data_IF_975714980847
#
_entry.id   IF_975714980847
#
_cell.length_a   1.000
_cell.length_b   1.000
_cell.length_c   1.000
_cell.angle_alpha   90.00
_cell.angle_beta   90.00
_cell.angle_gamma   90.00
#
_symmetry.space_group_name_H-M   'P 1'
#
loop_
_entity.id
_entity.type
_entity.pdbx_description
1 polymer ?
#
# COMPACT_ATOMS: atom_id res chain seq x y z
N UNK A 1 2.30 -22.20 11.76
CA UNK A 1 0.89 -21.86 11.46
C UNK A 1 0.30 -23.09 10.35
N UNK A 2 -0.97 -23.63 11.13
CA UNK A 2 -1.44 -24.98 10.13
C UNK A 2 -2.11 -24.93 9.45
N UNK A 3 -2.94 -24.23 9.13
CA UNK A 3 -4.12 -23.14 8.18
C UNK A 3 -3.88 -21.77 7.67
N UNK A 4 -4.44 -21.88 6.55
CA UNK A 4 -4.45 -20.60 5.47
C UNK A 4 -5.19 -19.49 6.52
N UNK A 5 -6.16 -19.92 7.11
CA UNK A 5 -7.50 -19.01 7.82
C UNK A 5 -5.63 -18.39 8.96
N UNK A 6 -5.24 -19.29 9.83
CA UNK A 6 -4.53 -18.56 10.84
C UNK A 6 -3.06 -17.56 10.02
N UNK A 7 -2.42 -18.30 8.79
CA UNK A 7 -1.45 -17.45 8.29
C UNK A 7 -2.13 -16.07 7.74
N UNK A 8 -3.28 -16.08 7.03
CA UNK A 8 -3.84 -15.03 7.01
C UNK A 8 -4.16 -13.71 7.86
N UNK A 9 -4.75 -14.64 8.78
CA UNK A 9 -4.67 -13.48 10.13
C UNK A 9 -3.59 -12.97 10.72
N UNK A 10 -2.26 -13.31 10.45
CA UNK A 10 -1.09 -13.70 10.88
C UNK A 10 -0.64 -11.50 9.95
N UNK A 11 -0.94 -11.83 8.58
CA UNK A 11 -0.36 -10.88 7.71
C UNK A 11 -1.58 -9.82 7.60
N UNK A 12 -2.64 -9.92 8.23
CA UNK A 12 -3.62 -8.64 8.60
C UNK A 12 -3.28 -8.20 9.70
N UNK A 13 -2.35 -8.59 10.97
CA UNK A 13 -2.00 -8.37 12.02
C UNK A 13 -0.83 -7.37 11.60
N UNK A 14 0.03 -8.37 11.07
CA UNK A 14 1.52 -7.71 10.58
C UNK A 14 1.28 -6.08 10.09
N UNK A 15 0.47 -6.43 9.11
CA UNK A 15 0.24 -5.57 7.66
C UNK A 15 -0.62 -4.31 8.43
N UNK A 16 -1.58 -4.43 9.48
CA UNK A 16 -2.38 -3.56 10.24
C UNK A 16 -3.95 -3.45 9.14
N UNK A 17 -3.94 -4.39 8.76
CA UNK A 17 -5.39 -4.46 7.25
C UNK A 17 -6.43 -4.87 7.99
N UNK A 18 -7.90 -4.47 7.55
CA UNK A 18 -8.90 -5.06 7.66
C UNK A 18 -9.47 -6.15 6.94
N UNK A 19 -10.29 -7.35 6.96
CA UNK A 19 -10.61 -8.22 5.64
C UNK A 19 -11.54 -7.36 4.59
N UNK A 20 -12.13 -6.35 4.55
CA UNK A 20 -12.56 -5.08 3.91
C UNK A 20 -11.28 -4.71 2.12
N UNK A 21 -10.27 -4.44 3.66
CA UNK A 21 -8.54 -4.32 3.12
C UNK A 21 -8.21 -5.17 1.96
N UNK A 22 -8.53 -6.72 2.08
CA UNK A 22 -7.89 -8.17 1.68
C UNK A 22 -8.51 -7.82 0.29
N UNK A 23 -10.03 -7.71 0.38
CA UNK A 23 -10.88 -7.83 -0.66
C UNK A 23 -10.18 -6.58 -1.91
N UNK A 24 -10.29 -5.62 -1.56
CA UNK A 24 -9.93 -4.77 -2.70
C UNK A 24 -8.63 -4.51 -3.03
N UNK A 25 -7.52 -5.20 -2.29
CA UNK A 25 -5.79 -5.18 -2.66
C UNK A 25 -6.10 -6.79 -3.60
N UNK A 26 -6.81 -7.84 -2.77
CA UNK A 26 -6.45 -9.27 -3.73
C UNK A 26 -7.54 -9.14 -5.07
N UNK A 27 -8.63 -8.34 -5.08
CA UNK A 27 -9.64 -8.32 -6.11
C UNK A 27 -10.24 -10.08 -5.60
N UNK A 28 -10.30 -10.61 -4.71
CA UNK A 28 -11.11 -11.90 -4.13
C UNK A 28 -12.62 -11.25 -3.49
N UNK A 29 -13.48 -11.66 -3.08
CA UNK A 29 -14.36 -11.48 -2.95
C UNK A 29 -14.72 -11.49 -1.42
N UNK A 30 -15.11 -10.24 -0.96
CA UNK A 30 -15.21 -10.00 0.77
C UNK A 30 -16.11 -11.41 1.53
N UNK A 31 -17.50 -12.36 0.43
CA UNK A 31 -17.86 -13.47 1.23
C UNK A 31 -16.62 -14.67 0.74
N UNK A 32 -16.11 -14.68 -0.16
CA UNK A 32 -14.85 -15.82 0.56
C UNK A 32 -13.60 -15.18 1.63
N UNK A 33 -13.32 -13.92 1.50
CA UNK A 33 -12.48 -13.78 2.91
C UNK A 33 -13.42 -14.04 4.07
N UNK A 34 -14.37 -13.59 4.42
CA UNK A 34 -15.14 -14.25 5.00
C UNK A 34 -15.31 -15.43 5.49
N UNK A 35 -15.92 -16.47 4.45
CA UNK A 35 -15.82 -17.96 4.64
C UNK A 35 -14.26 -18.63 4.59
N UNK A 36 -13.03 -17.79 4.18
CA UNK A 36 -11.58 -18.47 4.99
C UNK A 36 -11.80 -18.16 6.49
N UNK A 37 -11.87 -16.82 6.96
CA UNK A 37 -11.84 -16.21 7.95
C UNK A 37 -12.17 -16.99 9.24
N UNK A 38 -13.56 -17.15 9.03
CA UNK A 38 -14.64 -17.98 9.81
C UNK A 38 -14.06 -19.67 10.17
N UNK A 39 -13.82 -20.54 9.00
CA UNK A 39 -14.11 -21.87 9.00
C UNK A 39 -12.09 -22.39 9.19
N UNK A 40 -11.78 -21.76 9.44
CA UNK A 40 -10.34 -22.62 10.27
C UNK A 40 -9.71 -23.10 8.49
N UNK A 41 -9.62 -22.61 7.69
CA UNK A 41 -9.84 -23.32 6.04
C UNK A 41 -8.06 -23.48 6.12
N UNK A 42 -8.02 -25.08 6.31
CA UNK A 42 -6.39 -25.49 6.26
C UNK A 42 -5.82 -25.28 4.89
N UNK A 43 -6.47 -25.14 3.19
CA UNK A 43 -6.07 -24.92 1.93
C UNK A 43 -7.07 -24.20 1.32
N UNK A 44 -6.60 -23.32 0.67
CA UNK A 44 -7.47 -22.46 -0.23
C UNK A 44 -6.88 -22.09 -1.58
N UNK A 45 -7.64 -22.56 -2.67
CA UNK A 45 -7.92 -21.67 -4.16
C UNK A 45 -6.84 -20.32 -4.19
N UNK A 46 -7.39 -19.85 -3.38
CA UNK A 46 -7.38 -18.21 -3.53
C UNK A 46 -6.08 -18.33 -2.64
N UNK A 47 -5.48 -19.05 -2.37
CA UNK A 47 -4.08 -19.09 -1.68
C UNK A 47 -2.96 -17.98 -2.34
N UNK A 48 -2.68 -18.39 -3.85
CA UNK A 48 -1.68 -17.67 -4.98
C UNK A 48 -2.30 -16.14 -5.00
N UNK A 49 -3.60 -16.53 -4.82
CA UNK A 49 -4.05 -14.58 -5.71
C UNK A 49 -4.46 -14.10 -4.19
N UNK A 50 -4.07 -14.43 -3.08
CA UNK A 50 -4.52 -13.70 -1.89
C UNK A 50 -2.74 -13.01 -1.89
N UNK A 51 -1.66 -14.27 -2.09
CA UNK A 51 -0.22 -13.96 -1.77
C UNK A 51 0.08 -12.90 -2.80
N UNK A 52 -0.53 -12.79 -3.69
CA UNK A 52 0.32 -11.62 -4.69
C UNK A 52 -0.24 -10.83 -4.49
N UNK A 53 -1.83 -10.11 -4.03
CA UNK A 53 -2.45 -8.95 -3.75
C UNK A 53 -1.79 -8.47 -1.98
N UNK A 54 -1.24 -9.22 -1.60
CA UNK A 54 -0.71 -8.81 -0.33
C UNK A 54 1.09 -8.80 -0.11
N UNK A 55 1.31 -8.88 -1.25
CA UNK A 55 2.74 -9.11 -1.05
C UNK A 55 3.88 -10.01 -0.41
N UNK A 56 3.08 -11.17 0.05
CA UNK A 56 3.39 -12.42 0.65
C UNK A 56 3.65 -13.34 0.07
N UNK A 57 4.91 -14.24 0.87
CA UNK A 57 5.23 -15.44 -0.58
C UNK A 57 3.78 -16.11 -0.61
N UNK A 58 3.68 -16.99 -1.71
CA UNK A 58 2.33 -17.72 -2.10
C UNK A 58 2.98 -19.09 -1.48
N UNK A 59 4.02 -19.60 -1.30
CA UNK A 59 4.54 -20.92 -0.86
C UNK A 59 4.19 -20.65 0.98
N UNK A 60 4.60 -19.71 1.17
CA UNK A 60 4.30 -19.61 2.87
C UNK A 60 2.45 -19.34 3.35
N UNK A 61 1.92 -18.71 2.71
CA UNK A 61 0.43 -18.78 2.70
C UNK A 61 -0.44 -19.76 2.28
N UNK A 62 0.44 -20.69 1.06
CA UNK A 62 -0.39 -22.05 0.70
C UNK A 62 0.26 -22.98 2.17
N UNK A 63 1.10 -23.12 2.52
CA UNK A 63 1.87 -24.32 3.11
C UNK A 63 2.56 -23.70 4.39
N UNK A 64 3.10 -22.88 4.71
CA UNK A 64 3.46 -22.03 5.89
C UNK A 64 4.53 -22.36 5.70
N UNK A 65 5.81 -22.45 4.81
CA UNK A 65 6.92 -22.61 4.35
C UNK A 65 7.73 -21.49 3.79
N UNK A 66 9.08 -21.18 4.09
CA UNK A 66 9.97 -19.83 3.81
C UNK A 66 9.45 -19.05 4.16
N UNK A 67 10.10 -17.62 4.06
CA UNK A 67 10.07 -16.10 4.25
C UNK A 67 8.47 -15.91 4.26
N UNK A 68 8.16 -15.15 5.06
CA UNK A 68 6.34 -14.56 4.95
C UNK A 68 6.43 -13.61 4.21
N UNK A 69 7.46 -12.44 3.64
CA UNK A 69 7.26 -11.59 2.89
C UNK A 69 8.68 -12.02 1.65
N UNK A 70 8.15 -11.66 0.55
CA UNK A 70 9.44 -11.94 -0.10
C UNK A 70 9.83 -10.48 -0.39
N UNK A 71 11.11 -9.94 -0.67
CA UNK A 71 11.69 -8.57 -1.46
C UNK A 71 11.57 -8.65 -2.38
N UNK A 72 10.76 -7.78 -2.80
CA UNK A 72 9.99 -7.28 -4.27
C UNK A 72 10.52 -5.73 -4.70
N UNK A 73 11.45 -5.59 -5.72
CA UNK A 73 11.41 -4.29 -6.37
C UNK A 73 10.14 -4.10 -7.24
N UNK A 74 9.54 -2.82 -6.69
CA UNK A 74 7.81 -3.00 -7.57
C UNK A 74 8.12 -1.84 -7.77
N UNK A 75 7.81 -1.49 -8.79
CA UNK A 75 7.59 0.31 -9.66
C UNK A 75 6.71 1.27 -8.92
N UNK A 76 6.70 1.99 -8.15
CA UNK A 76 6.06 3.04 -7.03
C UNK A 76 4.73 3.22 -8.65
N UNK A 77 3.66 3.77 -8.65
CA UNK A 77 2.89 5.20 -9.00
C UNK A 77 3.21 6.31 -8.39
N UNK A 78 3.85 7.03 -9.37
CA UNK A 78 4.23 8.71 -9.07
C UNK A 78 3.17 9.57 -9.52
N UNK A 79 2.99 10.82 -8.20
CA UNK A 79 1.98 11.43 -8.83
C UNK A 79 2.30 13.00 -8.53
N UNK A 80 2.51 13.66 -9.58
CA UNK A 80 3.41 14.71 -9.48
C UNK A 80 2.89 15.98 -8.36
N UNK A 81 1.22 15.78 -7.81
CA UNK A 81 0.72 16.95 -7.57
C UNK A 81 -0.12 16.08 -6.57
N UNK A 82 -0.77 16.65 -5.90
CA UNK A 82 -2.05 16.10 -4.51
C UNK A 82 -3.06 16.64 -6.12
N UNK A 83 -3.25 17.09 -6.36
CA UNK A 83 -4.44 17.16 -8.00
C UNK A 83 -4.48 16.09 -8.24
N UNK A 84 -3.10 15.79 -9.08
CA UNK A 84 -2.57 14.37 -10.08
C UNK A 84 -3.58 13.42 -9.49
N UNK A 85 -3.14 12.88 -8.01
CA UNK A 85 -3.64 11.57 -6.91
C UNK A 85 -4.54 11.91 -6.57
N UNK A 86 -5.58 13.22 -6.67
CA UNK A 86 -6.99 13.08 -6.47
C UNK A 86 -7.44 12.44 -7.68
N UNK A 87 -7.29 12.77 -8.57
CA UNK A 87 -7.81 12.49 -10.17
C UNK A 87 -7.40 10.96 -10.11
N UNK A 88 -6.75 10.40 -9.48
CA UNK A 88 -6.37 8.83 -10.32
C UNK A 88 -6.62 8.08 -8.57
N UNK A 89 -7.39 8.50 -7.72
CA UNK A 89 -8.19 7.66 -6.36
C UNK A 89 -10.01 7.46 -7.28
N UNK A 90 -10.29 6.04 -7.94
CA UNK A 90 -9.70 5.30 -6.87
C UNK A 90 -8.59 4.19 -7.79
N UNK A 91 -8.34 4.45 -8.98
CA UNK A 91 -7.15 3.65 -9.81
C UNK A 91 -5.66 4.04 -9.77
N UNK A 92 -5.50 3.85 -7.94
CA UNK A 92 -4.14 3.50 -8.19
C UNK A 92 -3.16 2.52 -8.65
N UNK A 93 -3.50 1.75 -9.96
CA UNK A 93 -2.67 1.26 -10.98
C UNK A 93 -1.73 1.36 -11.88
N UNK A 94 -1.28 2.82 -12.28
CA UNK A 94 -0.73 3.44 -13.39
C UNK A 94 0.66 3.99 -13.02
N UNK A 95 1.27 3.72 -13.74
CA UNK A 95 3.05 3.54 -12.77
C UNK A 95 4.05 4.60 -13.62
N UNK A 96 5.00 4.90 -12.22
CA UNK A 96 6.53 5.72 -13.07
C UNK A 96 7.40 5.34 -11.89
N UNK A 97 8.41 4.81 -12.12
CA UNK A 97 9.60 3.62 -10.91
C UNK A 97 10.22 4.98 -10.03
N UNK A 98 9.89 4.47 -9.12
CA UNK A 98 10.49 4.80 -7.63
C UNK A 98 12.20 3.80 -6.62
N UNK A 99 12.84 3.79 -7.20
CA UNK A 99 13.73 2.74 -6.82
C UNK A 99 13.96 2.49 -5.14
N UNK A 100 13.58 1.60 -4.70
CA UNK A 100 13.78 1.02 -3.69
C UNK A 100 12.96 1.02 -2.69
N UNK A 101 11.67 0.31 -2.12
CA UNK A 101 11.11 -0.13 -1.15
C UNK A 101 10.98 -1.89 -1.24
N UNK A 102 11.40 -2.31 -0.04
CA UNK A 102 11.64 -3.48 0.20
C UNK A 102 10.24 -4.62 0.53
N UNK A 103 9.32 -4.02 0.95
CA UNK A 103 8.35 -5.10 1.30
C UNK A 103 7.16 -3.92 1.53
N UNK A 104 6.51 -3.30 0.52
CA UNK A 104 5.41 -2.39 0.79
C UNK A 104 4.33 -2.72 -0.16
N UNK A 105 3.03 -2.96 -0.04
CA UNK A 105 2.18 -3.07 -0.74
C UNK A 105 1.11 -1.89 -0.85
N UNK A 106 0.67 -1.59 -2.00
CA UNK A 106 -0.19 -0.93 -1.97
C UNK A 106 -0.01 0.90 -2.63
N UNK A 107 1.49 0.63 -2.38
CA UNK A 107 2.69 1.94 -2.27
C UNK A 107 2.10 2.91 -3.74
N UNK A 108 2.59 3.94 -3.54
CA UNK A 108 2.65 4.98 -4.29
C UNK A 108 3.95 6.62 -3.64
N UNK A 109 4.02 6.85 -4.48
CA UNK A 109 4.94 8.38 -4.76
C UNK A 109 4.41 9.53 -4.54
N UNK A 110 4.16 10.21 -3.91
CA UNK A 110 3.30 11.83 -4.23
C UNK A 110 4.84 13.07 -4.00
N UNK A 111 4.79 13.82 -4.90
CA UNK A 111 5.51 15.41 -4.84
C UNK A 111 4.44 15.55 -3.68
N UNK A 112 4.97 16.54 -2.68
CA UNK A 112 4.02 17.04 -1.48
C UNK A 112 4.51 18.45 -1.93
N UNK A 113 5.41 18.89 -2.42
CA UNK A 113 6.47 20.27 -2.63
C UNK A 113 7.57 20.08 -3.50
N UNK A 114 8.02 21.25 -4.00
CA UNK A 114 9.73 21.59 -4.64
C UNK A 114 10.70 20.53 -3.68
N UNK A 115 10.49 20.46 -2.63
CA UNK A 115 11.41 19.75 -1.89
C UNK A 115 11.06 18.22 -1.19
N UNK A 116 10.35 17.67 -1.45
CA UNK A 116 9.93 16.39 -0.53
C UNK A 116 8.96 15.43 -1.50
N UNK A 117 9.38 14.02 -1.71
CA UNK A 117 8.45 13.35 -2.15
C UNK A 117 8.26 12.49 -0.92
N UNK A 118 7.09 12.09 -0.96
CA UNK A 118 6.73 10.90 0.26
C UNK A 118 6.39 9.46 -0.67
N UNK A 119 6.52 8.56 0.30
CA UNK A 119 6.73 7.22 -0.08
C UNK A 119 5.55 6.97 0.54
N UNK A 120 4.46 6.73 0.08
CA UNK A 120 3.07 6.33 1.14
C UNK A 120 3.04 4.31 0.99
N UNK A 121 2.12 3.82 1.55
CA UNK A 121 2.07 2.43 1.55
C UNK A 121 1.96 1.45 2.83
N UNK A 122 1.35 0.34 2.33
CA UNK A 122 1.26 -0.63 3.55
C UNK A 122 2.62 -1.40 3.76
N UNK A 123 2.89 -1.47 5.12
CA UNK A 123 4.09 -2.22 5.44
C UNK A 123 4.63 -3.07 6.67
N UNK A 124 5.30 -4.24 6.75
CA UNK A 124 5.09 -4.82 8.14
C UNK A 124 5.12 -3.42 9.56
N UNK A 125 4.66 -3.69 10.77
CA UNK A 125 4.60 -2.80 11.84
C UNK A 125 5.66 -2.46 12.01
N UNK A 126 6.84 -3.62 11.97
CA UNK A 126 8.48 -3.63 12.32
C UNK A 126 9.56 -3.02 11.34
N UNK A 127 8.87 -2.97 10.33
CA UNK A 127 9.49 -1.53 9.39
C UNK A 127 9.15 -0.21 9.38
N UNK A 128 7.92 0.02 10.23
CA UNK A 128 7.91 1.68 10.12
C UNK A 128 8.54 1.94 11.39
N UNK A 129 9.57 2.89 10.59
CA UNK A 129 10.23 3.83 11.87
C UNK A 129 9.56 4.90 12.35
N UNK A 130 8.54 5.96 11.38
CA UNK A 130 8.01 7.11 12.15
C UNK A 130 6.54 6.39 11.47
N UNK A 131 5.44 6.65 12.87
CA UNK A 131 4.24 6.88 12.48
C UNK A 131 3.42 7.78 12.22
N UNK A 132 3.62 8.22 10.50
CA UNK A 132 2.94 9.68 10.28
C UNK A 132 2.17 8.54 9.07
N UNK A 133 1.24 9.70 8.76
CA UNK A 133 -0.12 9.55 7.60
C UNK A 133 0.14 10.50 6.97
N UNK A 134 0.03 10.51 5.73
CA UNK A 134 -1.04 11.06 4.63
C UNK A 134 -2.32 11.35 4.40
N UNK A 135 -3.10 12.37 5.07
CA UNK A 135 -4.64 12.96 5.04
C UNK A 135 -4.52 13.46 4.20
N UNK A 136 -5.35 13.18 3.14
CA UNK A 136 -6.16 14.21 1.60
C UNK A 136 -8.16 14.25 2.16
N UNK A 137 -8.37 15.34 1.94
CA UNK A 137 -9.42 16.06 2.07
C UNK A 137 -9.98 16.22 0.80
N UNK A 138 -11.03 16.60 0.43
CA UNK A 138 -11.49 17.06 -0.21
C UNK A 138 -11.05 18.58 -0.82
N UNK A 139 -11.03 19.61 0.06
CA UNK A 139 -9.99 21.13 0.15
C UNK A 139 -9.01 21.25 0.57
N UNK A 140 -8.25 20.32 1.83
CA UNK A 140 -6.44 20.27 2.29
C UNK A 140 -6.31 18.82 2.37
N UNK A 141 -4.92 18.71 2.93
CA UNK A 141 -4.02 17.65 3.17
C UNK A 141 -3.19 18.12 4.01
N UNK A 142 -2.98 17.26 4.79
CA UNK A 142 -1.75 17.02 6.11
C UNK A 142 -1.08 15.79 6.20
N UNK A 143 -0.13 16.19 7.20
CA UNK A 143 0.29 14.66 8.05
C UNK A 143 -0.18 14.66 8.96
N UNK A 144 -0.78 13.64 9.79
CA UNK A 144 -1.14 13.46 10.86
C UNK A 144 0.12 12.05 11.41
N UNK A 145 0.37 12.18 12.41
CA UNK A 145 0.81 11.20 13.79
C UNK A 145 -0.05 9.99 14.06
N UNK A 146 -1.10 10.16 13.43
CA UNK A 146 -2.64 9.05 13.89
C UNK A 146 -3.13 8.81 12.39
N UNK A 147 -3.72 7.37 12.40
CA UNK A 147 -4.77 7.42 11.26
C UNK A 147 -5.78 7.86 11.83
N UNK A 148 -6.46 7.83 10.11
CA UNK A 148 -7.74 9.13 10.58
C UNK A 148 -8.58 7.82 9.51
N UNK A 149 -9.85 7.97 10.06
CA UNK A 149 -10.77 7.07 9.44
C UNK A 149 -11.55 7.33 7.87
N UNK A 150 -11.05 6.16 7.07
CA UNK A 150 -11.51 6.18 5.77
C UNK A 150 -12.44 7.45 5.74
N UNK A 151 -13.48 7.21 6.24
CA UNK A 151 -14.91 7.58 6.36
C UNK A 151 -14.58 9.31 6.47
N UNK A 152 -13.60 9.87 6.82
CA UNK A 152 -13.51 10.88 6.93
C UNK A 152 -12.61 11.62 6.42
N UNK A 153 -11.95 10.94 5.38
CA UNK A 153 -11.43 11.57 4.25
C UNK A 153 -11.29 10.93 3.64
N UNK A 154 -10.39 11.28 2.57
CA UNK A 154 -10.69 10.62 0.71
C UNK A 154 -9.34 9.75 0.75
N UNK A 155 -8.13 9.86 1.22
CA UNK A 155 -7.24 8.87 1.38
C UNK A 155 -6.23 9.11 3.04
N UNK A 156 -6.73 7.77 4.20
CA UNK A 156 -5.30 8.22 4.61
C UNK A 156 -4.18 7.09 4.46
N UNK A 157 -2.81 7.51 4.53
CA UNK A 157 -1.74 6.45 4.24
C UNK A 157 -0.91 6.55 5.22
N UNK A 158 -0.28 5.68 5.53
CA UNK A 158 1.07 5.54 6.12
C UNK A 158 2.22 5.96 4.91
N UNK A 159 2.90 7.06 5.60
CA UNK A 159 4.22 7.25 5.05
C UNK A 159 5.31 6.71 5.46
N UNK A 160 5.89 5.96 4.84
CA UNK A 160 6.70 4.60 4.70
C UNK A 160 8.49 5.36 4.52
N UNK A 161 8.40 6.44 3.74
CA UNK A 161 9.88 7.34 3.69
C UNK A 161 9.62 8.58 3.06
N UNK A 162 10.34 9.78 3.69
CA UNK A 162 10.11 10.83 3.24
C UNK A 162 11.78 10.84 2.14
N UNK A 163 11.86 11.05 0.87
CA UNK A 163 12.57 11.41 -0.47
C UNK A 163 12.88 12.97 -0.25
N UNK A 164 14.61 13.56 -0.37
CA UNK A 164 13.97 14.84 -1.14
C UNK A 164 14.01 14.86 -2.46
N UNK A 165 13.10 15.75 -3.24
CA UNK A 165 13.01 15.69 -4.62
C UNK A 165 14.37 16.40 -5.23
N UNK A 166 14.38 14.98 -6.16
CA UNK A 166 15.56 15.44 -7.29
C UNK A 166 14.89 15.53 -8.62
N UNK A 167 13.65 16.29 -8.76
CA UNK A 167 12.77 16.71 -9.33
C UNK A 167 13.70 18.18 -9.65
N UNK A 168 13.68 18.73 -10.88
CA UNK A 168 14.73 20.06 -11.15
C UNK A 168 13.07 20.61 -11.52
N UNK A 169 12.96 21.65 -11.26
CA UNK A 169 11.72 22.23 -11.54
C UNK A 169 11.17 22.19 -12.95
N UNK A 170 10.29 22.05 -13.56
CA UNK A 170 10.05 22.01 -14.83
C UNK A 170 10.44 23.21 -15.39
N UNK A 171 11.66 24.02 -15.96
CA UNK A 171 11.28 24.68 -16.30
C UNK A 171 10.32 25.48 -17.61
N UNK A 172 9.41 26.31 -17.26
CA UNK A 172 8.64 26.67 -18.19
C UNK A 172 8.88 26.90 -19.47
N UNK A 173 8.68 26.27 -20.48
CA UNK A 173 8.90 26.72 -21.78
C UNK A 173 8.66 28.23 -21.77
N UNK A 174 9.10 29.42 -21.87
CA UNK A 174 9.49 30.48 -22.04
C UNK A 174 9.29 29.93 -23.77
N UNK A 175 8.26 30.55 -24.12
CA UNK A 175 8.17 30.94 -25.53
C UNK A 175 8.99 32.26 -25.94
N UNK A 176 10.24 32.00 -26.05
CA UNK A 176 10.29 33.59 -26.47
C UNK A 176 10.74 33.09 -28.30
N UNK A 177 9.96 33.86 -28.98
CA UNK A 177 10.34 34.20 -30.63
C UNK A 177 10.26 33.32 -31.60
#
# INVERSE_FOLDING_TARGET
MQTVTSRLRYVMSELGIRQVDIARLTGVSAQVISYLLVNDVKKSYYSYQLAIGLGVNPEWLANGEGEVFTPSYTKLPYYASITDLKNHIPSLKKKTAVKKSNRAIYSFSLNLNDQYVIICGIAPESEIKVKEYFCLFDDHHFISTTEIDSKECLLCCQILEWRKSNLKPENTMQEVL
#
